data_IF_784442736934
#
_entry.id   IF_784442736934
#
_cell.length_a   1.000
_cell.length_b   1.000
_cell.length_c   1.000
_cell.angle_alpha   90.00
_cell.angle_beta   90.00
_cell.angle_gamma   90.00
#
_symmetry.space_group_name_H-M   'P 1'
#
loop_
_entity.id
_entity.type
_entity.pdbx_description
1 polymer ?
#
# COMPACT_ATOMS: atom_id res chain seq x y z
N UNK A 1 -32.31 -11.18 15.94
CA UNK A 1 -31.52 -11.45 14.63
C UNK A 1 -30.93 -10.45 14.11
N UNK A 2 -31.46 -9.11 14.10
CA UNK A 2 -30.86 -7.99 14.10
C UNK A 2 -29.35 -7.22 14.55
N UNK A 3 -29.18 -8.42 15.53
CA UNK A 3 -27.23 -7.64 16.22
C UNK A 3 -26.48 -8.61 15.80
N UNK A 4 -26.83 -9.14 15.13
CA UNK A 4 -25.74 -10.27 14.03
C UNK A 4 -25.25 -9.45 12.61
N UNK A 5 -25.34 -8.57 11.84
CA UNK A 5 -25.77 -8.63 10.96
C UNK A 5 -25.27 -6.90 11.10
N UNK A 6 -25.86 -6.25 12.05
CA UNK A 6 -24.90 -4.87 11.86
C UNK A 6 -23.45 -4.92 12.53
N UNK A 7 -23.32 -6.01 13.34
CA UNK A 7 -21.64 -6.19 13.74
C UNK A 7 -20.89 -6.63 13.02
N UNK A 8 -21.74 -7.65 11.93
CA UNK A 8 -20.79 -7.67 10.54
C UNK A 8 -20.37 -6.69 9.29
N UNK A 9 -21.18 -6.03 9.33
CA UNK A 9 -21.28 -5.03 8.53
C UNK A 9 -20.26 -3.77 9.15
N UNK A 10 -20.41 -3.31 10.24
CA UNK A 10 -19.10 -2.64 10.55
C UNK A 10 -18.21 -3.08 10.65
N UNK A 11 -17.53 -4.29 10.94
CA UNK A 11 -16.34 -5.12 11.11
C UNK A 11 -16.05 -5.08 9.64
N UNK A 12 -16.98 -5.60 8.82
CA UNK A 12 -16.50 -5.48 7.16
C UNK A 12 -16.04 -4.43 6.73
N UNK A 13 -16.50 -3.65 7.18
CA UNK A 13 -16.36 -1.99 6.87
C UNK A 13 -15.04 -1.75 7.39
N UNK A 14 -15.00 -1.37 8.62
CA UNK A 14 -14.04 -0.99 9.32
C UNK A 14 -12.40 -1.80 8.83
N UNK A 15 -12.15 -3.10 8.67
CA UNK A 15 -11.65 -3.69 7.86
C UNK A 15 -11.05 -3.60 6.61
N UNK A 16 -12.08 -3.23 5.59
CA UNK A 16 -12.24 -2.28 4.35
C UNK A 16 -11.21 -1.59 4.30
N UNK A 17 -11.69 -0.64 5.38
CA UNK A 17 -11.41 1.11 4.88
C UNK A 17 -9.57 0.85 5.97
N UNK A 18 -9.79 0.16 6.53
CA UNK A 18 -8.00 -0.14 7.29
C UNK A 18 -7.28 -1.00 6.07
N UNK A 19 -7.49 -1.64 5.68
CA UNK A 19 -6.75 -2.47 4.01
C UNK A 19 -6.84 -1.26 3.28
N UNK A 20 -7.62 -0.33 2.57
CA UNK A 20 -8.28 0.50 2.22
C UNK A 20 -6.46 1.60 1.58
N UNK A 21 -6.57 1.99 3.43
CA UNK A 21 -5.57 3.12 3.72
C UNK A 21 -4.41 2.15 3.71
N UNK A 22 -4.28 1.51 4.55
CA UNK A 22 -2.89 0.54 4.19
C UNK A 22 -2.42 0.44 3.13
N UNK A 23 -3.32 -0.03 1.84
CA UNK A 23 -2.54 0.13 0.39
C UNK A 23 -2.60 1.49 -0.17
N UNK A 24 -2.96 2.66 0.19
CA UNK A 24 -3.18 3.74 -0.59
C UNK A 24 -1.38 4.25 0.29
N UNK A 25 -1.43 4.02 1.60
CA UNK A 25 -0.04 4.69 2.03
C UNK A 25 1.37 3.37 1.38
N UNK A 26 1.04 2.74 1.29
CA UNK A 26 1.90 2.11 0.44
C UNK A 26 2.35 2.67 -0.93
N UNK A 27 1.03 2.96 -1.32
CA UNK A 27 1.69 3.18 -2.62
C UNK A 27 2.09 5.01 -2.99
N UNK A 28 1.32 5.30 -2.39
CA UNK A 28 2.32 7.10 -2.14
C UNK A 28 3.68 6.73 -1.44
N UNK A 29 4.63 6.10 -0.48
CA UNK A 29 5.31 5.55 -0.45
C UNK A 29 6.35 5.31 -0.90
N UNK A 30 5.52 4.29 -2.18
CA UNK A 30 6.53 3.78 -3.10
C UNK A 30 6.71 4.44 -4.19
N UNK A 31 5.75 5.60 -4.91
CA UNK A 31 6.28 7.01 -5.56
C UNK A 31 7.01 7.42 -5.19
N UNK A 32 7.28 7.88 -3.93
CA UNK A 32 7.48 8.87 -3.21
C UNK A 32 9.33 8.29 -3.90
N UNK A 33 9.77 6.75 -3.22
CA UNK A 33 11.00 6.51 -3.20
C UNK A 33 11.28 6.25 -4.75
N UNK A 34 10.15 6.00 -5.89
CA UNK A 34 10.43 5.59 -7.00
C UNK A 34 11.36 7.36 -7.43
N UNK A 35 10.46 8.28 -7.40
CA UNK A 35 11.12 9.48 -7.30
C UNK A 35 12.80 9.75 -7.10
N UNK A 36 13.03 9.51 -5.78
CA UNK A 36 13.77 9.76 -5.09
C UNK A 36 14.88 8.45 -5.54
N UNK A 37 14.41 7.68 -5.98
CA UNK A 37 15.69 6.99 -6.63
C UNK A 37 15.76 7.31 -8.43
N UNK A 38 15.32 8.47 -8.72
CA UNK A 38 15.13 9.31 -10.22
C UNK A 38 14.44 8.07 -11.03
N UNK A 39 13.47 6.75 -10.50
CA UNK A 39 13.17 5.74 -11.12
C UNK A 39 11.83 6.50 -11.76
N UNK A 40 11.14 5.66 -13.22
CA UNK A 40 9.77 5.84 -13.54
C UNK A 40 8.64 5.33 -12.04
N UNK A 41 7.80 6.51 -11.94
CA UNK A 41 7.23 6.50 -10.92
C UNK A 41 6.30 5.58 -11.29
N UNK A 42 5.56 4.26 -11.00
CA UNK A 42 4.23 3.74 -10.83
C UNK A 42 3.29 4.36 -11.26
N UNK A 43 1.77 3.88 -12.22
CA UNK A 43 1.14 4.40 -12.64
C UNK A 43 0.02 3.64 -11.41
N UNK A 44 -1.14 4.43 -10.80
CA UNK A 44 -1.79 4.20 -9.52
C UNK A 44 -2.68 3.06 -10.29
N UNK A 45 -3.13 2.56 -11.25
CA UNK A 45 -3.91 1.84 -11.28
C UNK A 45 -2.83 0.10 -11.70
N UNK A 46 -1.48 0.67 -11.18
CA UNK A 46 -0.95 -0.46 -11.16
C UNK A 46 -0.65 -0.76 -10.27
N UNK A 47 -0.22 0.44 -9.22
CA UNK A 47 0.10 -0.08 -8.15
C UNK A 47 -1.71 -0.81 -7.08
N UNK A 48 -2.73 -0.40 -7.32
CA UNK A 48 -3.99 -0.43 -7.18
C UNK A 48 -4.13 -2.24 -7.39
N UNK A 49 -3.85 -2.74 -8.65
CA UNK A 49 -3.51 -3.97 -8.78
C UNK A 49 -3.08 -4.87 -8.12
N UNK A 50 -2.14 -4.30 -7.60
CA UNK A 50 -0.98 -5.07 -6.35
C UNK A 50 -1.79 -5.40 -5.13
N UNK A 51 -1.47 -6.37 -4.82
CA UNK A 51 -1.87 -6.82 -3.12
C UNK A 51 -0.86 -6.01 -2.12
N UNK A 52 -1.32 -6.33 -0.94
CA UNK A 52 -0.96 -5.04 0.21
C UNK A 52 1.06 -5.97 0.39
N UNK A 53 1.24 -7.40 -0.11
CA UNK A 53 1.89 -8.08 0.11
C UNK A 53 3.04 -7.54 -0.76
N UNK A 54 2.83 -7.47 -2.27
CA UNK A 54 3.16 -7.33 -3.10
C UNK A 54 3.99 -5.79 -2.35
N UNK A 55 2.54 -4.80 -2.48
CA UNK A 55 3.29 -3.67 -1.86
C UNK A 55 4.81 -3.09 -1.00
N UNK A 56 4.53 -4.44 0.09
CA UNK A 56 5.31 -3.79 0.46
C UNK A 56 6.44 -4.81 0.36
N UNK A 57 6.60 -5.62 -0.25
CA UNK A 57 7.92 -5.89 -0.57
C UNK A 57 8.39 -5.03 -1.82
N UNK A 58 7.91 -4.41 -2.88
CA UNK A 58 8.30 -3.53 -3.36
C UNK A 58 8.70 -1.76 -2.64
N UNK A 59 8.10 -1.68 -1.69
CA UNK A 59 8.25 -0.58 -0.64
C UNK A 59 10.22 -0.84 -0.10
N UNK A 60 9.91 -1.69 0.48
CA UNK A 60 11.22 -2.78 1.02
C UNK A 60 12.38 -2.48 0.01
N UNK A 61 12.12 -3.36 -1.21
CA UNK A 61 13.24 -3.33 -2.12
C UNK A 61 13.61 -2.21 -2.78
N UNK A 62 12.51 -1.02 -2.28
CA UNK A 62 13.26 0.61 -3.41
C UNK A 62 13.87 1.30 -1.84
N UNK A 63 13.13 1.15 -0.82
CA UNK A 63 13.90 1.41 0.80
C UNK A 63 15.58 0.83 0.97
N UNK A 64 15.73 -0.24 0.31
CA UNK A 64 16.97 -0.68 0.62
C UNK A 64 18.05 -0.13 -0.76
N UNK A 65 17.22 -0.01 -1.68
CA UNK A 65 18.04 0.90 -2.99
C UNK A 65 18.65 1.76 -2.80
N UNK A 66 17.73 2.95 -1.96
CA UNK A 66 17.82 4.30 -1.58
C UNK A 66 18.99 4.18 -0.44
N UNK A 67 19.20 3.16 0.25
CA UNK A 67 20.09 3.36 1.96
C UNK A 67 21.60 2.21 1.23
N UNK A 68 21.45 2.02 0.04
CA UNK A 68 22.88 1.40 -0.82
C UNK A 68 22.99 2.50 -1.71
N UNK A 69 21.96 3.75 -1.52
CA UNK A 69 22.97 4.78 -2.87
C UNK A 69 23.27 5.79 -2.19
N UNK A 70 23.48 5.56 -0.85
CA UNK A 70 23.82 7.01 -0.12
C UNK A 70 25.07 6.62 0.62
N UNK A 71 25.66 5.56 0.06
CA UNK A 71 26.77 5.07 0.71
C UNK A 71 27.99 5.22 -0.57
#
# INVERSE_FOLDING_TARGET
EARGEARGEARGEARGEARGIRKGQLCGQIMLLQQLLKQPVSADEQLAACSIEQLQQLNTALRQRLDLGDT
#
